data_IF_177713365207
#
_entry.id   IF_177713365207
#
_cell.length_a   1.000
_cell.length_b   1.000
_cell.length_c   1.000
_cell.angle_alpha   90.00
_cell.angle_beta   90.00
_cell.angle_gamma   90.00
#
_symmetry.space_group_name_H-M   'P 1'
#
loop_
_entity.id
_entity.type
_entity.pdbx_description
1 polymer ?
#
# COMPACT_ATOMS: atom_id res chain seq x y z
N UNK A 1 -18.63 17.83 -17.03
CA UNK A 1 -17.49 17.97 -16.58
C UNK A 1 -16.20 17.44 -16.72
N UNK A 2 -15.27 17.76 -17.74
CA UNK A 2 -14.25 16.48 -17.85
C UNK A 2 -13.21 16.37 -16.71
N UNK A 3 -13.43 15.20 -16.22
CA UNK A 3 -12.53 14.60 -15.01
C UNK A 3 -10.86 15.63 -15.12
N UNK A 4 -10.24 15.78 -13.97
CA UNK A 4 -9.27 16.29 -13.58
C UNK A 4 -8.26 15.27 -13.41
N UNK A 5 -8.79 14.25 -13.41
CA UNK A 5 -8.36 12.75 -13.52
C UNK A 5 -7.56 12.05 -14.41
N UNK A 6 -6.30 11.31 -14.52
CA UNK A 6 -5.95 10.80 -16.33
C UNK A 6 -6.85 9.59 -16.42
N UNK A 7 -7.54 8.89 -15.00
CA UNK A 7 -8.01 7.59 -15.11
C UNK A 7 -9.54 8.28 -15.60
N UNK A 8 -10.47 7.39 -16.69
CA UNK A 8 -11.58 7.40 -16.77
C UNK A 8 -12.27 6.08 -15.98
N UNK A 9 -12.80 6.00 -15.44
CA UNK A 9 -13.61 4.34 -14.90
C UNK A 9 -14.99 4.24 -15.55
N UNK A 10 -15.21 3.36 -16.69
CA UNK A 10 -16.46 2.74 -16.82
C UNK A 10 -17.53 2.81 -15.47
N UNK A 11 -18.59 3.34 -16.73
CA UNK A 11 -20.28 3.09 -15.21
C UNK A 11 -20.39 1.99 -14.27
N UNK A 12 -20.25 0.75 -15.25
CA UNK A 12 -20.39 -0.08 -14.39
C UNK A 12 -18.91 -0.13 -12.84
N UNK A 13 -18.36 0.04 -12.84
CA UNK A 13 -17.40 0.30 -12.23
C UNK A 13 -17.79 1.34 -10.92
N UNK A 14 -18.22 2.33 -11.45
CA UNK A 14 -18.66 2.92 -10.68
C UNK A 14 -20.24 2.55 -9.47
N UNK A 15 -21.12 2.14 -10.42
CA UNK A 15 -22.14 1.90 -10.15
C UNK A 15 -21.83 0.31 -8.79
N UNK A 16 -20.91 -0.63 -9.58
CA UNK A 16 -20.48 -1.74 -8.24
C UNK A 16 -20.31 -0.89 -7.16
N UNK A 17 -19.18 0.43 -7.04
CA UNK A 17 -18.80 1.29 -5.78
C UNK A 17 -19.97 1.39 -5.01
N UNK A 18 -20.71 2.09 -5.64
CA UNK A 18 -22.15 2.81 -4.93
C UNK A 18 -22.81 2.09 -4.37
N UNK A 19 -22.89 0.58 -4.89
CA UNK A 19 -23.89 -0.42 -4.40
C UNK A 19 -23.27 -1.58 -3.35
N UNK A 20 -21.61 -1.24 -3.47
CA UNK A 20 -21.18 -2.64 -2.45
C UNK A 20 -20.06 -1.85 -1.64
N UNK A 21 -19.77 -0.68 -1.80
CA UNK A 21 -18.77 0.38 -1.06
C UNK A 21 -17.31 0.47 -1.08
N UNK A 22 -17.17 -0.48 -2.64
CA UNK A 22 -16.20 -1.38 -3.16
C UNK A 22 -15.90 -1.87 -4.27
N UNK A 23 -14.46 -1.48 -4.84
CA UNK A 23 -14.62 -2.71 -6.10
C UNK A 23 -13.14 -2.31 -6.37
N UNK A 24 -13.10 -3.76 -6.78
CA UNK A 24 -11.62 -4.29 -7.12
C UNK A 24 -11.44 -3.78 -8.97
N UNK A 25 -10.12 -3.18 -8.92
CA UNK A 25 -9.54 -2.61 -10.57
C UNK A 25 -8.48 -3.31 -10.90
N UNK A 26 -7.78 -4.25 -11.54
CA UNK A 26 -6.79 -4.53 -11.95
C UNK A 26 -5.93 -3.43 -12.19
N UNK A 27 -4.79 -3.49 -12.11
CA UNK A 27 -3.78 -2.37 -12.99
C UNK A 27 -3.58 -1.43 -12.54
N UNK A 28 -4.39 -0.89 -11.20
CA UNK A 28 -3.98 0.22 -10.40
C UNK A 28 -3.01 1.22 -10.34
N UNK A 29 -1.61 0.23 -9.90
CA UNK A 29 -0.45 0.50 -10.03
C UNK A 29 0.23 -0.53 -11.19
N UNK A 30 1.20 0.06 -11.63
CA UNK A 30 1.92 -0.94 -12.84
C UNK A 30 3.34 -1.79 -11.60
N UNK A 31 3.82 -2.92 -12.38
CA UNK A 31 4.80 -3.25 -11.73
C UNK A 31 5.78 -2.72 -11.09
N UNK A 32 5.95 -1.45 -12.40
CA UNK A 32 7.26 -1.16 -11.70
C UNK A 32 6.73 0.14 -10.97
N UNK A 33 5.75 0.96 -10.89
CA UNK A 33 5.48 1.68 -9.42
C UNK A 33 5.48 0.98 -8.28
N UNK A 34 4.49 -0.49 -8.27
CA UNK A 34 4.89 -0.94 -7.16
C UNK A 34 6.63 -1.50 -6.59
N UNK A 35 6.88 -1.43 -7.65
CA UNK A 35 8.27 -2.08 -7.05
C UNK A 35 9.45 -0.60 -6.31
N UNK A 36 8.67 0.31 -7.25
CA UNK A 36 9.16 1.90 -6.96
C UNK A 36 9.28 2.38 -5.46
N UNK A 37 7.53 2.11 -5.31
CA UNK A 37 7.38 2.51 -4.04
C UNK A 37 7.33 1.53 -2.82
N UNK A 38 7.73 -0.02 -3.01
CA UNK A 38 8.60 -0.58 -2.23
C UNK A 38 9.84 -0.76 -1.70
N UNK A 39 10.52 0.33 -2.63
CA UNK A 39 11.90 0.59 -2.40
C UNK A 39 11.73 2.04 -1.29
N UNK A 40 11.02 2.93 -1.25
CA UNK A 40 11.04 3.98 -0.61
C UNK A 40 10.02 3.51 0.87
N UNK A 41 9.45 2.97 0.96
CA UNK A 41 8.86 2.09 1.89
C UNK A 41 9.53 1.54 2.76
N UNK A 42 10.33 0.51 2.31
CA UNK A 42 11.41 -0.36 2.62
C UNK A 42 12.20 0.97 3.52
N UNK A 43 12.57 2.04 2.73
CA UNK A 43 14.06 3.25 3.46
C UNK A 43 12.90 3.45 4.27
N UNK A 44 11.56 4.51 4.54
CA UNK A 44 11.40 5.03 5.62
C UNK A 44 10.94 3.93 6.57
N UNK A 45 10.70 2.60 6.55
CA UNK A 45 10.52 2.10 7.82
C UNK A 45 12.06 1.63 8.64
N UNK A 46 13.04 1.46 7.61
CA UNK A 46 14.50 1.68 8.11
C UNK A 46 14.59 2.24 8.83
N UNK A 47 14.24 3.36 8.79
CA UNK A 47 14.74 4.96 9.42
C UNK A 47 14.32 5.10 10.45
N UNK A 48 12.86 4.21 10.34
CA UNK A 48 12.02 4.57 11.42
C UNK A 48 12.23 3.81 12.68
N UNK A 49 13.04 2.66 12.55
CA UNK A 49 13.10 1.68 13.63
C UNK A 49 14.61 1.85 13.47
N UNK A 50 15.12 2.48 12.68
CA UNK A 50 17.28 2.32 13.43
C UNK A 50 17.38 2.66 14.34
N UNK A 51 16.73 2.61 15.49
CA UNK A 51 17.13 3.15 17.13
C UNK A 51 17.02 1.23 17.27
N UNK A 52 16.23 0.14 17.03
CA UNK A 52 15.66 -1.02 17.44
C UNK A 52 16.67 -1.87 16.47
N UNK A 53 18.37 -2.47 16.85
CA UNK A 53 18.97 -3.20 16.70
C UNK A 53 19.13 -4.53 16.74
N UNK A 54 17.74 -4.88 17.08
CA UNK A 54 17.36 -6.42 17.63
C UNK A 54 16.82 -7.05 16.10
N UNK A 55 16.91 -8.56 15.50
CA UNK A 55 16.96 -8.74 14.67
C UNK A 55 15.38 -9.39 14.61
N UNK A 56 14.47 -9.95 14.04
CA UNK A 56 13.04 -9.83 13.38
C UNK A 56 12.87 -11.09 14.46
N UNK A 57 14.00 -12.12 14.39
CA UNK A 57 13.79 -13.46 15.51
C UNK A 57 13.86 -12.77 17.03
N UNK A 58 14.06 -11.87 17.03
CA UNK A 58 14.07 -11.34 18.74
C UNK A 58 13.30 -10.60 19.20
N UNK A 59 12.43 -10.64 18.13
CA UNK A 59 10.82 -9.81 18.51
C UNK A 59 9.94 -10.68 18.39
N UNK A 60 8.77 -10.02 19.78
CA UNK A 60 7.49 -10.92 19.68
C UNK A 60 7.06 -10.80 18.65
N UNK A 61 6.16 -11.80 18.29
CA UNK A 61 5.09 -11.76 17.40
C UNK A 61 4.02 -10.18 17.31
N UNK A 62 3.76 -9.33 18.03
CA UNK A 62 3.25 -8.56 18.13
C UNK A 62 4.33 -7.26 17.32
N UNK A 63 5.45 -7.11 17.72
CA UNK A 63 6.38 -6.61 17.33
C UNK A 63 6.68 -6.73 15.96
N UNK A 64 6.62 -7.90 15.19
CA UNK A 64 6.64 -8.48 14.19
C UNK A 64 5.80 -8.12 13.49
N UNK A 65 4.19 -8.25 13.97
CA UNK A 65 3.15 -7.90 13.01
C UNK A 65 2.91 -6.12 12.78
N UNK A 66 3.57 -5.28 14.05
CA UNK A 66 3.68 -4.04 13.84
C UNK A 66 4.45 -3.42 13.04
N UNK A 67 6.12 -4.41 12.63
CA UNK A 67 6.56 -4.20 11.57
C UNK A 67 6.06 -4.25 9.98
N UNK A 68 5.11 -5.72 10.11
CA UNK A 68 4.62 -5.71 9.03
C UNK A 68 3.37 -4.62 8.51
N UNK A 69 2.83 -4.02 9.27
CA UNK A 69 1.87 -2.95 9.33
C UNK A 69 2.56 -1.64 9.03
N UNK A 70 3.83 -1.07 9.21
CA UNK A 70 4.08 -0.28 8.65
C UNK A 70 4.62 -0.64 7.35
N UNK A 71 4.93 -1.50 6.54
CA UNK A 71 5.07 -1.97 5.32
C UNK A 71 3.62 -2.07 4.87
N UNK A 72 3.29 -1.72 5.08
CA UNK A 72 2.07 -1.67 4.62
C UNK A 72 1.07 -0.42 4.17
N UNK A 73 1.64 1.16 4.82
CA UNK A 73 1.57 2.11 5.23
C UNK A 73 2.27 2.98 3.84
#
# INVERSE_FOLDING_TARGET
MPSNFPIVLPPEVVNAFRAQGFVVTPDVLSTEDVAQYGVAIDQAVAARTASDTRSISDKSTYEQSFLQCMRLC
#
